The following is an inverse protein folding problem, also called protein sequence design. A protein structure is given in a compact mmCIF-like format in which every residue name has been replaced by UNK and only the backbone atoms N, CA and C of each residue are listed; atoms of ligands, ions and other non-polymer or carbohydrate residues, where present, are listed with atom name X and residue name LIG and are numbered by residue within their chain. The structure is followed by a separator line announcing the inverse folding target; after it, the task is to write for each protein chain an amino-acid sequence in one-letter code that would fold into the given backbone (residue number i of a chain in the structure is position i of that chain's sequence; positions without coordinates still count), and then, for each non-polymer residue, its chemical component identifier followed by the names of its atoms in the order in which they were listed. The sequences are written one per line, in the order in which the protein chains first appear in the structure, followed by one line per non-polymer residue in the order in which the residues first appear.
data_IF_130871880346
#
_entry.id   IF_130871880346
#
_cell.length_a   1.000
_cell.length_b   1.000
_cell.length_c   1.000
_cell.angle_alpha   90.00
_cell.angle_beta   90.00
_cell.angle_gamma   90.00
#
_symmetry.space_group_name_H-M   'P 1'
#
loop_
_entity.id
_entity.type
_entity.pdbx_description
1 polymer ?
#
# COMPACT_ATOMS: atom_id res chain seq x y z
N UNK A 1 -19.48 1.23 -40.54
CA UNK A 1 -17.88 0.49 -39.73
C UNK A 1 -18.34 1.02 -38.64
N UNK A 2 -18.33 0.68 -37.17
CA UNK A 2 -18.81 1.38 -35.86
C UNK A 2 -17.27 1.66 -35.76
N UNK A 3 -16.60 2.44 -35.24
CA UNK A 3 -15.12 2.82 -34.96
C UNK A 3 -14.93 2.52 -33.71
N UNK A 4 -14.21 1.41 -33.60
CA UNK A 4 -13.41 1.12 -32.51
C UNK A 4 -13.16 1.98 -31.58
N UNK A 5 -13.66 1.96 -30.29
CA UNK A 5 -13.40 3.23 -29.28
C UNK A 5 -11.79 2.66 -29.19
N UNK A 6 -10.91 3.84 -28.45
CA UNK A 6 -9.54 3.53 -28.09
C UNK A 6 -9.82 2.88 -26.56
N UNK A 7 -8.51 2.50 -26.13
CA UNK A 7 -9.02 2.29 -24.48
C UNK A 7 -8.70 3.44 -23.49
N UNK A 8 -7.85 4.17 -23.68
CA UNK A 8 -8.54 6.10 -23.15
C UNK A 8 -9.73 6.18 -23.22
N UNK A 9 -10.46 6.44 -24.56
CA UNK A 9 -11.91 6.84 -24.81
C UNK A 9 -12.69 5.76 -24.13
N UNK A 10 -12.23 4.47 -23.82
CA UNK A 10 -13.48 3.49 -22.43
C UNK A 10 -13.10 4.09 -21.50
N UNK A 11 -12.37 4.33 -20.67
CA UNK A 11 -11.53 4.70 -19.53
C UNK A 11 -12.71 5.71 -19.30
N UNK A 12 -12.51 6.41 -20.04
CA UNK A 12 -12.98 8.31 -19.78
C UNK A 12 -14.59 7.66 -19.85
N UNK A 13 -14.97 7.42 -20.94
CA UNK A 13 -16.74 6.61 -20.55
C UNK A 13 -17.32 6.75 -19.62
N UNK A 14 -16.54 5.33 -18.85
CA UNK A 14 -16.74 4.30 -17.72
C UNK A 14 -16.89 5.56 -16.71
N UNK A 15 -15.62 6.16 -16.43
CA UNK A 15 -15.74 7.22 -15.58
C UNK A 15 -16.53 8.31 -15.02
N UNK A 16 -16.63 8.51 -16.40
CA UNK A 16 -17.48 10.00 -16.32
C UNK A 16 -19.05 9.68 -16.23
N UNK A 17 -19.29 8.56 -16.09
CA UNK A 17 -21.38 8.30 -16.40
C UNK A 17 -20.72 6.64 -16.01
N UNK A 18 -20.57 6.26 -15.13
CA UNK A 18 -20.17 4.77 -14.39
C UNK A 18 -21.85 4.11 -13.92
N UNK A 19 -22.80 5.14 -13.99
CA UNK A 19 -24.14 4.52 -13.94
C UNK A 19 -24.80 3.68 -15.66
N UNK A 20 -24.00 4.25 -16.46
CA UNK A 20 -24.35 3.26 -17.60
C UNK A 20 -23.77 2.00 -17.92
N UNK A 21 -23.05 1.88 -16.84
CA UNK A 21 -22.23 0.83 -17.13
C UNK A 21 -21.70 -0.36 -15.97
N UNK A 22 -22.66 0.14 -14.53
CA UNK A 22 -23.01 -0.35 -13.13
C UNK A 22 -23.82 0.10 -12.50
N UNK A 23 -24.66 -0.67 -11.84
CA UNK A 23 -25.64 -0.56 -10.77
C UNK A 23 -25.91 0.49 -10.26
N UNK A 24 -25.01 0.58 -9.65
CA UNK A 24 -24.31 1.88 -8.28
C UNK A 24 -23.32 2.41 -8.71
N UNK A 25 -22.66 2.51 -9.75
CA UNK A 25 -21.99 3.69 -10.23
C UNK A 25 -20.70 3.51 -9.04
N UNK A 26 -20.73 2.87 -8.23
CA UNK A 26 -19.49 2.66 -7.17
C UNK A 26 -17.82 2.06 -7.34
N UNK A 27 -16.89 2.68 -6.96
CA UNK A 27 -15.50 2.38 -6.68
C UNK A 27 -15.75 0.87 -7.18
N UNK A 28 -15.71 0.38 -6.07
CA UNK A 28 -16.13 -1.18 -6.40
C UNK A 28 -16.55 -1.80 -7.74
N UNK A 29 -17.67 -1.58 -8.57
CA UNK A 29 -18.42 -1.74 -9.34
C UNK A 29 -17.36 -1.28 -10.62
N UNK A 30 -16.96 0.14 -10.37
CA UNK A 30 -17.03 0.43 -12.01
C UNK A 30 -14.99 -0.18 -12.04
N UNK A 31 -14.36 -0.24 -10.84
CA UNK A 31 -13.04 -0.79 -10.87
C UNK A 31 -13.06 -2.87 -11.11
N UNK A 32 -14.00 -3.27 -11.40
CA UNK A 32 -14.47 -4.70 -11.24
C UNK A 32 -14.79 -5.04 -12.99
N UNK A 33 -15.73 -3.84 -13.00
CA UNK A 33 -15.23 -3.93 -14.86
C UNK A 33 -14.66 -3.63 -15.64
N UNK A 34 -13.37 -2.68 -15.24
CA UNK A 34 -12.44 -2.53 -16.21
C UNK A 34 -11.07 -3.67 -15.73
N UNK A 35 -11.57 -4.24 -14.87
CA UNK A 35 -10.28 -5.64 -14.71
C UNK A 35 -11.20 -6.40 -15.19
N UNK A 36 -12.18 -6.80 -15.12
CA UNK A 36 -13.07 -7.54 -16.38
C UNK A 36 -13.28 -7.50 -17.60
N UNK A 37 -13.05 -6.45 -18.39
CA UNK A 37 -12.81 -5.99 -19.49
C UNK A 37 -11.10 -6.03 -19.84
N UNK A 38 -10.11 -5.83 -18.97
CA UNK A 38 -8.57 -6.48 -19.11
C UNK A 38 -8.52 -7.72 -19.22
N UNK A 39 -9.54 -8.49 -18.41
CA UNK A 39 -9.12 -10.15 -18.50
C UNK A 39 -10.07 -10.72 -19.50
N UNK A 40 -10.80 -10.18 -20.48
CA UNK A 40 -11.09 -10.07 -21.56
C UNK A 40 -10.46 -9.90 -22.98
N UNK A 41 -9.62 -9.07 -22.86
CA UNK A 41 -8.88 -8.41 -24.01
C UNK A 41 -7.43 -7.68 -22.76
N UNK A 42 -6.70 -7.93 -24.24
CA UNK A 42 -5.65 -7.53 -23.92
C UNK A 42 -5.43 -5.63 -23.64
N UNK A 43 -5.39 -4.97 -23.02
CA UNK A 43 -5.31 -3.42 -22.62
C UNK A 43 -3.94 -3.00 -22.93
N UNK A 44 -3.43 -1.28 -22.21
CA UNK A 44 -2.27 -1.41 -21.91
C UNK A 44 -1.91 -1.43 -19.96
N UNK A 45 -3.24 -1.97 -19.42
CA UNK A 45 -2.73 -1.82 -17.81
C UNK A 45 -3.05 -3.61 -18.05
N UNK A 46 -3.26 -4.55 -18.69
CA UNK A 46 -3.26 -6.42 -18.43
C UNK A 46 -2.19 -7.15 -17.41
N UNK A 47 -0.78 -6.26 -18.21
CA UNK A 47 0.56 -6.29 -17.33
C UNK A 47 1.04 -5.97 -15.87
N UNK A 48 1.41 -6.32 -14.93
CA UNK A 48 2.09 -6.32 -13.61
C UNK A 48 2.98 -4.95 -13.41
N UNK A 49 2.48 -4.43 -14.72
CA UNK A 49 3.66 -3.34 -14.66
C UNK A 49 2.58 -1.71 -14.22
N UNK A 50 1.43 -2.03 -14.25
CA UNK A 50 0.30 -1.23 -14.39
C UNK A 50 0.41 -0.83 -12.61
N UNK A 51 0.06 -2.29 -12.03
CA UNK A 51 0.29 -2.59 -11.01
C UNK A 51 1.04 -1.99 -9.99
N UNK A 52 2.51 -1.86 -10.48
CA UNK A 52 3.81 -2.04 -9.73
C UNK A 52 3.78 -0.25 -9.93
N UNK A 53 3.40 0.31 -11.09
CA UNK A 53 3.19 1.63 -10.97
C UNK A 53 2.09 2.19 -10.40
N UNK A 54 1.47 1.55 -10.31
CA UNK A 54 0.03 2.45 -9.19
C UNK A 54 0.70 2.27 -7.62
N UNK A 55 1.40 1.34 -7.62
CA UNK A 55 2.26 1.12 -6.39
C UNK A 55 3.19 1.91 -5.70
N UNK A 56 3.87 2.52 -6.67
CA UNK A 56 5.10 3.26 -6.54
C UNK A 56 4.81 4.56 -6.61
N UNK A 57 3.76 5.39 -7.37
CA UNK A 57 3.60 6.40 -7.26
C UNK A 57 2.58 7.49 -6.22
N UNK A 58 1.92 5.88 -4.98
CA UNK A 58 1.58 6.14 -4.09
C UNK A 58 2.67 5.54 -2.86
N UNK A 59 3.52 5.23 -2.92
CA UNK A 59 4.43 4.59 -1.85
C UNK A 59 4.24 3.45 -0.96
N UNK A 60 2.97 2.76 -2.02
CA UNK A 60 3.06 1.51 -1.44
C UNK A 60 3.79 0.49 -1.81
N UNK A 61 3.83 -0.41 -1.22
CA UNK A 61 4.44 -2.09 -1.30
C UNK A 61 4.30 -2.37 -2.93
N UNK A 62 5.10 -2.86 -3.55
CA UNK A 62 4.30 -2.93 -5.42
C UNK A 62 3.83 -4.74 -5.07
N UNK A 63 3.77 -5.26 -4.37
CA UNK A 63 2.51 -6.62 -4.00
C UNK A 63 1.31 -6.73 -3.93
N UNK A 64 0.91 -4.60 -3.82
CA UNK A 64 -0.72 -4.72 -3.88
C UNK A 64 -1.35 -4.71 -5.04
N UNK A 65 -2.35 -4.94 -5.33
CA UNK A 65 -3.56 -4.65 -6.39
C UNK A 65 -3.65 -3.33 -6.37
N UNK A 66 -3.70 -2.71 -8.08
CA UNK A 66 -4.02 -1.30 -8.32
C UNK A 66 -5.26 -0.75 -7.60
N UNK A 67 -6.29 -1.42 -7.82
CA UNK A 67 -7.53 -1.19 -7.22
C UNK A 67 -7.47 -0.60 -5.79
N UNK A 68 -6.94 -1.90 -4.50
CA UNK A 68 -6.49 -1.50 -3.19
C UNK A 68 -6.27 -0.32 -3.17
N UNK A 69 -5.18 -0.08 -3.87
CA UNK A 69 -4.27 0.97 -3.37
C UNK A 69 -4.72 2.56 -3.80
N UNK A 70 -5.84 2.54 -5.36
CA UNK A 70 -6.30 3.74 -5.23
C UNK A 70 -7.74 3.83 -4.14
N UNK A 71 -8.38 2.44 -4.04
CA UNK A 71 -9.75 2.97 -2.65
C UNK A 71 -8.98 3.27 -1.56
N UNK A 72 -7.93 3.10 -1.20
CA UNK A 72 -7.00 3.05 0.08
C UNK A 72 -6.50 4.71 0.04
N UNK A 73 -6.45 5.10 -0.82
CA UNK A 73 -5.96 6.86 -1.42
C UNK A 73 -6.99 7.63 -1.24
N UNK A 74 -8.37 7.08 -1.57
CA UNK A 74 -9.23 7.74 -1.94
C UNK A 74 -10.31 7.82 -0.79
N UNK A 75 -10.84 9.54 -0.79
CA UNK A 75 -11.71 9.73 0.44
C UNK A 75 -13.08 8.74 0.31
N UNK A 76 -13.21 8.66 -0.78
CA UNK A 76 -15.00 8.68 -1.42
C UNK A 76 -14.90 7.48 -2.53
N UNK A 77 -16.20 7.21 -3.30
CA UNK A 77 -16.06 6.27 -4.43
C UNK A 77 -15.96 7.48 -5.60
N UNK A 78 -16.54 8.96 -5.69
CA UNK A 78 -16.59 9.39 -6.71
C UNK A 78 -14.65 10.06 -6.80
N UNK A 79 -14.03 10.43 -5.80
CA UNK A 79 -12.82 10.71 -6.03
C UNK A 79 -12.15 9.49 -6.28
N UNK A 80 -12.19 8.52 -6.17
CA UNK A 80 -11.59 7.06 -5.96
C UNK A 80 -12.38 6.79 -7.93
N UNK A 81 -13.36 7.26 -8.18
CA UNK A 81 -13.38 6.94 -9.70
C UNK A 81 -11.91 8.13 -10.57
N UNK A 82 -12.32 9.16 -9.99
CA UNK A 82 -11.50 10.14 -10.71
C UNK A 82 -9.96 9.94 -11.00
N UNK A 83 -9.43 9.02 -9.39
CA UNK A 83 -8.29 8.69 -9.60
C UNK A 83 -7.70 7.70 -10.16
N UNK A 84 -8.70 6.76 -10.52
CA UNK A 84 -9.08 5.80 -11.35
C UNK A 84 -7.99 5.91 -12.67
N UNK A 85 -9.22 7.22 -13.25
CA UNK A 85 -8.99 7.45 -14.40
C UNK A 85 -7.98 8.03 -14.65
N UNK A 86 -7.62 9.28 -14.13
CA UNK A 86 -6.35 10.08 -13.71
C UNK A 86 -5.08 8.98 -13.72
N UNK A 87 -5.23 7.96 -13.19
CA UNK A 87 -3.64 6.92 -13.03
C UNK A 87 -4.04 6.04 -14.51
N UNK A 88 -4.55 5.77 -14.93
CA UNK A 88 -4.80 4.82 -15.96
C UNK A 88 -4.59 5.71 -17.63
N UNK A 89 -5.12 6.93 -17.56
CA UNK A 89 -4.20 7.61 -18.69
C UNK A 89 -3.02 8.33 -18.74
N UNK A 90 -2.57 8.94 -17.00
CA UNK A 90 -0.96 8.98 -16.72
C UNK A 90 -0.44 7.78 -17.20
N UNK A 91 -0.79 6.63 -16.61
CA UNK A 91 0.01 5.27 -17.20
C UNK A 91 0.34 5.42 -18.59
N UNK A 92 -0.98 4.91 -19.78
CA UNK A 92 -0.47 5.28 -20.94
C UNK A 92 -0.15 6.13 -21.53
N UNK A 93 -0.47 7.09 -20.68
CA UNK A 93 0.72 8.43 -21.48
C UNK A 93 2.23 8.32 -21.50
N UNK A 94 2.68 7.99 -20.20
CA UNK A 94 3.78 7.94 -19.87
C UNK A 94 4.42 6.52 -20.74
N UNK A 95 3.94 5.85 -20.27
CA UNK A 95 4.40 3.97 -21.35
C UNK A 95 4.73 4.08 -22.13
N UNK A 96 3.69 4.81 -23.01
CA UNK A 96 4.31 5.37 -24.92
C UNK A 96 5.42 6.57 -24.83
N UNK A 97 6.38 7.37 -24.09
CA UNK A 97 7.32 7.60 -24.08
C UNK A 97 7.81 7.72 -23.49
N UNK A 98 8.35 6.74 -22.17
CA UNK A 98 9.21 6.50 -21.44
C UNK A 98 9.83 4.60 -21.59
N UNK A 99 10.39 4.52 -21.06
CA UNK A 99 10.95 2.91 -20.68
C UNK A 99 10.52 2.48 -19.64
N UNK A 100 10.47 1.52 -19.19
CA UNK A 100 10.31 0.51 -17.81
C UNK A 100 10.75 1.18 -16.99
N UNK A 101 12.01 1.66 -16.27
CA UNK A 101 13.17 1.99 -15.97
C UNK A 101 12.71 3.45 -15.67
N UNK A 102 12.43 4.13 -16.30
CA UNK A 102 12.35 5.65 -16.75
C UNK A 102 10.61 6.29 -15.99
N UNK A 103 9.90 5.28 -16.24
CA UNK A 103 8.24 5.52 -15.84
C UNK A 103 8.24 5.12 -14.12
N UNK A 104 9.10 3.65 -14.06
CA UNK A 104 8.77 3.31 -12.46
C UNK A 104 9.72 4.38 -11.53
N UNK A 105 10.71 4.71 -12.08
CA UNK A 105 11.83 6.40 -11.58
C UNK A 105 10.76 7.48 -11.36
N UNK A 106 10.26 7.80 -12.60
CA UNK A 106 9.06 9.02 -12.75
C UNK A 106 7.72 8.65 -11.39
N UNK A 107 7.46 7.50 -11.31
CA UNK A 107 6.66 6.93 -10.17
C UNK A 107 7.02 7.47 -9.08
N UNK A 108 8.31 6.58 -8.63
CA UNK A 108 9.02 7.17 -7.22
C UNK A 108 9.35 8.90 -7.13
N UNK A 109 9.68 9.46 -7.98
CA UNK A 109 10.05 10.70 -7.73
C UNK A 109 8.80 11.83 -7.30
N UNK A 110 7.89 11.20 -8.04
CA UNK A 110 6.45 11.76 -7.68
C UNK A 110 5.46 11.70 -6.50
N UNK A 111 6.20 10.32 -6.26
CA UNK A 111 4.90 9.94 -4.53
C UNK A 111 5.99 11.01 -3.41
N UNK A 112 4.66 10.91 -2.68
CA UNK A 112 5.44 11.51 -1.28
C UNK A 112 5.55 11.08 -0.52
N UNK A 113 6.71 10.98 -0.41
CA UNK A 113 7.81 9.83 0.31
C UNK A 113 7.76 10.49 1.85
N UNK A 114 7.90 11.44 1.90
CA UNK A 114 8.62 11.79 3.52
C UNK A 114 8.07 11.16 4.32
N UNK A 115 8.63 10.70 5.43
CA UNK A 115 8.59 9.78 6.36
C UNK A 115 8.61 10.89 7.83
N UNK A 116 7.18 10.79 8.29
CA UNK A 116 7.09 11.39 9.71
C UNK A 116 7.74 10.42 10.74
N UNK A 117 7.52 10.94 12.05
CA UNK A 117 7.89 10.37 13.36
C UNK A 117 6.97 8.93 13.55
N UNK A 118 5.75 8.77 13.11
CA UNK A 118 5.18 7.40 13.23
C UNK A 118 6.04 6.34 12.54
N UNK A 119 6.01 6.80 11.15
CA UNK A 119 7.25 5.91 10.00
C UNK A 119 8.21 5.35 10.90
N UNK A 120 9.28 6.30 11.02
CA UNK A 120 10.42 6.05 11.92
C UNK A 120 10.33 5.16 12.72
N UNK A 121 9.47 5.20 13.76
CA UNK A 121 9.10 4.34 15.32
C UNK A 121 8.73 3.20 14.55
N UNK A 122 8.28 3.16 13.76
CA UNK A 122 7.60 1.41 12.84
C UNK A 122 8.96 1.11 12.53
N UNK A 123 9.72 1.59 11.83
CA UNK A 123 10.92 1.53 10.95
C UNK A 123 11.77 0.21 12.02
N UNK A 124 11.78 1.20 12.93
CA UNK A 124 12.65 0.84 14.25
C UNK A 124 12.02 -0.13 15.05
N UNK A 125 10.71 -0.35 15.06
CA UNK A 125 10.37 -1.61 15.68
C UNK A 125 10.58 -2.96 14.77
N UNK A 126 10.45 -2.84 13.26
CA UNK A 126 10.67 -3.60 12.32
C UNK A 126 11.87 -4.46 12.50
N UNK A 127 12.65 -3.42 12.65
CA UNK A 127 14.49 -4.19 12.45
C UNK A 127 14.20 -4.42 14.15
N UNK A 128 13.79 -3.96 15.30
CA UNK A 128 13.70 -4.74 16.60
C UNK A 128 13.09 -6.14 16.17
N UNK A 129 11.92 -6.59 15.46
CA UNK A 129 11.41 -7.57 15.14
C UNK A 129 12.54 -8.66 14.83
N UNK A 130 13.25 -8.23 14.04
CA UNK A 130 13.88 -9.39 12.92
C UNK A 130 15.20 -9.53 13.61
N UNK A 131 15.84 -8.85 14.71
CA UNK A 131 16.58 -9.05 15.36
C UNK A 131 16.46 -9.92 17.27
N UNK A 132 15.28 -9.91 17.55
CA UNK A 132 14.07 -10.20 18.58
C UNK A 132 14.81 -9.72 19.40
N UNK A 133 14.89 -8.06 19.50
CA UNK A 133 15.75 -7.08 20.70
C UNK A 133 14.56 -6.88 21.28
N UNK A 134 14.22 -7.27 22.65
CA UNK A 134 13.51 -7.32 23.64
C UNK A 134 13.23 -5.82 24.30
N UNK A 135 14.53 -5.28 24.29
CA UNK A 135 14.43 -4.29 24.90
C UNK A 135 13.66 -2.72 24.50
N UNK A 136 14.10 -3.08 22.97
CA UNK A 136 13.92 -1.96 21.98
C UNK A 136 12.29 -1.98 21.61
N UNK A 137 11.94 -3.30 21.41
CA UNK A 137 10.44 -3.66 21.05
C UNK A 137 9.45 -3.26 22.23
N UNK A 138 9.93 -4.06 23.56
CA UNK A 138 9.13 -3.18 24.89
C UNK A 138 8.94 -1.75 24.87
N UNK A 139 9.69 -1.33 24.34
CA UNK A 139 9.90 0.52 24.45
C UNK A 139 9.13 1.12 23.12
N UNK A 140 9.00 0.47 22.76
CA UNK A 140 7.86 0.80 21.36
C UNK A 140 6.66 0.28 21.25
N UNK A 141 6.03 -0.72 21.94
CA UNK A 141 4.60 -0.93 21.62
C UNK A 141 4.22 -0.43 22.70
N UNK A 142 2.43 -1.08 22.86
CA UNK A 142 1.77 -0.78 23.67
C UNK A 142 1.46 -1.55 24.54
N UNK A 143 1.49 -1.44 25.83
CA UNK A 143 1.50 -2.59 26.45
C UNK A 143 0.70 -3.77 26.28
N UNK A 144 1.41 -5.44 26.59
CA UNK A 144 0.25 -6.28 26.10
C UNK A 144 1.22 -7.37 26.66
N UNK A 145 0.34 -8.81 27.11
CA UNK A 145 0.36 -9.82 28.11
C UNK A 145 1.29 -10.57 27.29
N UNK A 146 1.15 -10.63 25.77
CA UNK A 146 1.77 -11.84 25.31
C UNK A 146 2.71 -10.89 24.11
N UNK A 147 3.33 -9.99 24.43
CA UNK A 147 4.28 -9.08 24.07
C UNK A 147 6.19 -9.79 24.00
N UNK A 148 5.79 -11.12 24.79
CA UNK A 148 7.25 -12.51 24.65
C UNK A 148 7.10 -12.81 23.43
N UNK A 149 5.99 -12.85 22.53
CA UNK A 149 6.07 -13.47 21.39
C UNK A 149 6.56 -13.08 20.10
N UNK A 150 6.77 -11.13 20.24
CA UNK A 150 7.64 -10.48 19.35
C UNK A 150 9.38 -10.75 19.15
N UNK A 151 9.94 -11.79 20.81
CA UNK A 151 11.14 -11.50 20.19
C UNK A 151 11.19 -13.04 19.99
N UNK A 152 10.53 -13.67 20.49
CA UNK A 152 10.76 -15.55 20.14
C UNK A 152 11.58 -15.70 18.78
N UNK A 153 11.28 -15.42 18.02
CA UNK A 153 11.60 -15.82 16.63
C UNK A 153 12.84 -14.72 15.98
N UNK A 154 13.99 -14.54 16.56
CA UNK A 154 14.75 -13.91 15.64
C UNK A 154 15.33 -14.89 14.48
N UNK A 155 15.68 -13.79 13.33
CA UNK A 155 16.11 -14.72 12.09
C UNK A 155 17.57 -14.61 12.68
N UNK A 156 18.28 -15.35 11.76
CA UNK A 156 20.06 -15.70 11.85
C UNK A 156 20.60 -14.54 11.22
N UNK A 157 21.40 -13.93 11.92
CA UNK A 157 21.59 -13.02 11.92
C UNK A 157 22.63 -12.61 10.25
N UNK A 158 22.82 -13.46 9.53
CA UNK A 158 22.75 -13.70 7.82
C UNK A 158 21.61 -13.09 7.34
N UNK A 159 20.69 -13.63 7.69
CA UNK A 159 19.24 -13.40 7.08
C UNK A 159 19.05 -11.74 7.54
N UNK A 160 19.04 -11.68 8.56
CA UNK A 160 18.68 -10.13 9.22
C UNK A 160 19.19 -9.19 8.53
N UNK A 161 20.91 -9.06 8.37
CA UNK A 161 20.89 -8.03 7.30
C UNK A 161 20.43 -7.81 5.93
N UNK A 162 20.02 -8.76 5.09
CA UNK A 162 19.43 -9.03 4.20
C UNK A 162 18.08 -8.13 4.18
N UNK A 163 17.57 -8.69 5.51
CA UNK A 163 15.88 -7.70 5.62
C UNK A 163 16.03 -6.57 6.49
N UNK A 164 17.35 -6.02 6.58
CA UNK A 164 17.38 -4.93 7.18
C UNK A 164 16.94 -3.67 5.92
N UNK A 165 18.25 -4.38 5.36
CA UNK A 165 18.41 -3.84 3.50
C UNK A 165 17.17 -3.25 2.73
N UNK A 166 16.51 -4.44 3.04
CA UNK A 166 14.92 -4.64 2.28
C UNK A 166 14.01 -3.71 2.88
N UNK A 167 13.91 -3.43 4.70
CA UNK A 167 12.85 -2.95 4.88
C UNK A 167 13.34 -1.13 4.75
N UNK A 168 14.41 -0.99 4.87
CA UNK A 168 15.14 0.23 4.85
C UNK A 168 14.43 0.58 3.49
N UNK A 169 14.44 0.29 2.25
CA UNK A 169 14.15 0.65 1.01
C UNK A 169 12.58 0.29 0.58
N UNK A 170 11.91 0.07 1.67
CA UNK A 170 11.02 -0.03 1.25
C UNK A 170 10.18 0.87 1.58
N UNK A 171 8.79 1.03 1.21
CA UNK A 171 7.96 2.95 1.18
C UNK A 171 7.12 2.50 2.77
N UNK A 172 7.04 3.07 3.26
CA UNK A 172 5.75 3.09 4.53
C UNK A 172 4.81 4.04 3.63
N UNK A 173 3.55 3.46 4.05
CA UNK A 173 2.46 4.65 3.80
C UNK A 173 1.45 5.01 5.15
N UNK A 174 1.27 5.74 5.33
CA UNK A 174 0.52 6.87 6.24
C UNK A 174 -1.07 6.73 5.44
N UNK A 175 -2.17 5.82 5.82
CA UNK A 175 -3.19 6.02 4.91
C UNK A 175 -4.41 6.45 5.90
N UNK A 176 -4.19 6.19 7.19
CA UNK A 176 -4.94 7.34 7.91
C UNK A 176 -4.56 8.00 9.14
N UNK A 177 -4.68 8.99 9.09
CA UNK A 177 -4.51 9.88 10.21
C UNK A 177 -6.02 10.36 11.54
N UNK A 178 -5.83 9.78 12.72
CA UNK A 178 -6.95 10.41 13.87
C UNK A 178 -7.45 11.97 13.62
N UNK A 179 -8.73 12.57 14.04
CA UNK A 179 -8.99 14.11 13.64
C UNK A 179 -8.12 14.91 15.05
N UNK A 180 -7.67 14.02 15.90
CA UNK A 180 -6.54 14.77 16.77
C UNK A 180 -4.90 14.46 16.50
N UNK A 181 -4.66 13.87 15.51
CA UNK A 181 -3.75 13.54 15.36
C UNK A 181 -2.70 12.38 16.14
N UNK A 182 -3.26 11.69 17.09
CA UNK A 182 -2.97 10.68 17.94
C UNK A 182 -2.89 9.52 17.78
N UNK A 183 -3.90 9.08 16.70
CA UNK A 183 -3.84 7.87 16.13
C UNK A 183 -3.32 7.52 14.15
N UNK A 184 -2.30 7.04 13.98
CA UNK A 184 -1.94 6.61 12.59
C UNK A 184 -2.36 5.35 12.36
N UNK A 185 -2.89 4.80 10.78
CA UNK A 185 -2.58 3.56 10.66
C UNK A 185 -1.33 3.88 9.68
N UNK A 186 -1.02 3.11 9.22
CA UNK A 186 0.42 2.72 8.15
C UNK A 186 0.03 1.28 7.20
N UNK A 187 0.83 1.52 6.05
CA UNK A 187 1.29 0.28 5.79
C UNK A 187 2.05 0.16 5.02
N UNK A 188 2.88 -1.62 4.71
CA UNK A 188 4.33 -2.08 5.30
C UNK A 188 4.45 -3.02 4.01
N UNK A 189 5.34 -3.45 3.51
CA UNK A 189 5.20 -4.62 2.59
C UNK A 189 5.78 -5.91 3.40
N UNK A 190 6.26 -5.80 4.49
CA UNK A 190 6.16 -7.24 5.81
C UNK A 190 4.93 -7.68 6.30
N UNK A 191 3.50 -6.74 6.11
CA UNK A 191 2.54 -6.79 7.17
C UNK A 191 1.37 -7.05 6.02
N UNK A 192 0.44 -8.03 5.96
CA UNK A 192 -0.72 -8.49 5.49
C UNK A 192 -1.68 -7.51 5.72
N UNK A 193 -1.62 -6.46 6.96
CA UNK A 193 -2.63 -6.05 7.54
C UNK A 193 -2.08 -4.31 7.62
N UNK A 194 -2.73 -3.47 8.05
CA UNK A 194 -2.46 -2.07 8.40
C UNK A 194 -2.12 -1.67 10.42
N UNK A 195 -1.27 -1.43 10.02
CA UNK A 195 -0.46 -1.25 11.41
C UNK A 195 -0.69 0.14 12.25
N UNK A 196 -1.53 0.19 13.38
CA UNK A 196 -1.67 1.35 14.31
C UNK A 196 -0.52 1.53 14.85
N UNK A 197 -0.33 3.39 14.86
CA UNK A 197 0.85 3.60 16.45
C UNK A 197 -0.29 4.92 16.68
N UNK A 198 0.22 4.38 17.83
CA UNK A 198 -0.97 5.35 18.83
C UNK A 198 -0.08 6.35 19.69
N UNK A 199 0.10 7.77 20.05
CA UNK A 199 0.79 8.73 20.37
C UNK A 199 0.38 9.13 21.67
N UNK A 200 1.23 7.82 23.19
CA UNK A 200 1.12 8.22 24.15
C UNK A 200 2.18 8.50 25.12
N UNK A 201 1.71 9.51 26.21
CA UNK A 201 2.63 10.14 26.68
C UNK A 201 3.82 11.11 26.18
N UNK A 202 3.18 11.85 24.80
CA UNK A 202 4.30 12.65 23.39
C UNK A 202 5.39 11.42 23.17
N UNK A 203 5.47 10.14 23.02
CA UNK A 203 6.23 8.85 22.30
C UNK A 203 4.75 8.29 21.63
N UNK A 204 5.26 7.63 19.98
CA UNK A 204 4.54 6.75 19.61
C UNK A 204 4.71 5.45 19.51
N UNK A 205 3.56 4.99 19.99
CA UNK A 205 3.73 3.13 20.22
C UNK A 205 2.74 2.62 19.42
N UNK A 206 3.81 1.50 19.18
CA UNK A 206 2.98 0.65 18.19
C UNK A 206 2.03 -0.39 18.70
N UNK A 207 0.58 -0.54 17.97
CA UNK A 207 -0.23 -1.29 18.29
C UNK A 207 0.01 -2.51 17.58
N UNK A 208 0.60 -3.59 18.80
CA UNK A 208 1.21 -4.98 18.53
C UNK A 208 0.53 -6.32 18.33
N UNK A 209 -1.09 -5.98 18.59
CA UNK A 209 -1.98 -7.04 18.67
C UNK A 209 -2.27 -7.82 17.18
N UNK A 210 -2.64 -6.95 16.41
CA UNK A 210 -2.47 -7.66 14.99
C UNK A 210 -1.22 -8.73 14.93
N UNK A 211 0.18 -8.02 14.96
CA UNK A 211 1.62 -8.93 14.95
C UNK A 211 1.24 -10.11 15.92
N UNK A 212 0.89 -10.29 16.89
CA UNK A 212 0.98 -11.18 18.16
C UNK A 212 -0.06 -11.94 17.42
N UNK A 213 -1.16 -11.70 17.54
CA UNK A 213 -2.65 -12.65 16.93
C UNK A 213 -1.51 -13.45 15.67
N UNK A 214 -1.11 -12.87 14.70
CA UNK A 214 -0.44 -13.26 13.56
C UNK A 214 0.32 -14.85 14.23
N UNK A 215 1.47 -14.56 14.93
CA UNK A 215 2.79 -15.03 15.13
C UNK A 215 1.65 -16.18 16.40
N UNK A 216 0.74 -16.06 17.28
CA UNK A 216 0.10 -17.17 17.80
C UNK A 216 -0.99 -18.11 17.06
N UNK A 217 -1.59 -17.44 15.51
CA UNK A 217 -1.95 -18.42 14.50
C UNK A 217 -1.14 -19.11 13.99
N UNK A 218 -0.22 -18.77 13.76
CA UNK A 218 1.11 -19.48 13.14
C UNK A 218 2.09 -20.65 13.97
N UNK A 219 1.59 -20.78 15.56
CA UNK A 219 2.49 -21.35 16.42
C UNK A 219 3.89 -20.71 15.99
N UNK A 220 4.19 -19.77 16.06
CA UNK A 220 5.87 -19.07 16.30
C UNK A 220 5.96 -19.33 17.30
N UNK A 221 6.57 -20.37 18.16
CA UNK A 221 6.56 -20.68 19.22
C UNK A 221 7.97 -20.72 19.47
#
# INVERSE_FOLDING_TARGET
MDKEITFSEFIEHICKRPLMYCLGGTFNEVSAFIQGYCSAKETPISGTEFNRFVCLKNSFPTNYIWTYVIKTCSKNDEDGISNIKETILEFIELSNRMNEEELFQFAVDNANTKEGEPEKVFRKFENALLVGNKKIIQSLILDNDKADLLWKGKYPDSVTEKLNELSENQPIKRIKESENGKSVELVASGFPFTIELILKNNEWKVNADKIIKLRTENNCA
#
